data_IF_771852785226
#
_entry.id   IF_771852785226
#
_cell.length_a   1.000
_cell.length_b   1.000
_cell.length_c   1.000
_cell.angle_alpha   90.00
_cell.angle_beta   90.00
_cell.angle_gamma   90.00
#
_symmetry.space_group_name_H-M   'P 1'
#
loop_
_entity.id
_entity.type
_entity.pdbx_description
1 polymer ?
#
# COMPACT_ATOMS: atom_id res chain seq x y z
N UNK A 1 55.35 10.11 -4.38
CA UNK A 1 54.66 9.29 -3.78
C UNK A 1 53.91 9.46 -2.49
N UNK A 2 52.72 9.20 -2.48
CA UNK A 2 51.44 9.43 -1.35
C UNK A 2 51.21 8.70 -0.97
N UNK A 3 51.50 8.57 0.17
CA UNK A 3 50.94 7.53 1.20
C UNK A 3 49.00 8.10 1.46
N UNK A 4 48.32 6.74 1.11
CA UNK A 4 47.16 7.00 1.45
C UNK A 4 46.94 6.24 3.01
N UNK A 5 46.55 7.48 4.09
CA UNK A 5 46.20 7.18 5.17
C UNK A 5 45.07 6.41 5.39
N UNK A 6 45.45 5.21 6.36
CA UNK A 6 44.03 3.71 6.62
C UNK A 6 42.51 5.04 7.08
N UNK A 7 41.78 4.65 6.79
CA UNK A 7 40.39 5.67 7.35
C UNK A 7 39.91 4.58 8.30
N UNK A 8 39.96 5.30 9.68
CA UNK A 8 39.32 4.31 10.32
C UNK A 8 38.30 3.96 10.38
N UNK A 9 38.26 3.12 10.35
CA UNK A 9 37.01 1.84 10.95
C UNK A 9 36.48 2.21 12.20
N UNK A 10 35.47 3.11 12.46
CA UNK A 10 34.56 3.24 13.28
C UNK A 10 34.24 1.85 14.30
N UNK A 11 35.05 1.11 14.52
CA UNK A 11 34.60 0.38 15.37
C UNK A 11 32.86 0.24 16.02
N UNK A 12 32.51 -0.85 15.62
CA UNK A 12 30.72 -0.55 15.63
C UNK A 12 30.78 -1.13 17.29
N UNK A 13 31.02 -0.52 18.60
CA UNK A 13 30.86 -0.30 19.59
C UNK A 13 29.27 -1.00 20.05
N UNK A 14 29.28 -2.37 20.51
CA UNK A 14 27.66 -3.22 20.74
C UNK A 14 27.37 -1.74 21.99
N UNK A 15 26.31 -0.91 21.79
CA UNK A 15 25.38 -0.43 22.71
C UNK A 15 25.44 -0.74 24.50
N UNK A 16 25.51 -1.83 24.56
CA UNK A 16 25.59 -2.58 25.76
C UNK A 16 26.87 -3.26 26.01
N UNK A 17 27.70 -3.56 25.48
CA UNK A 17 28.96 -3.56 25.80
C UNK A 17 28.86 -5.30 25.47
N UNK A 18 27.99 -5.85 25.21
CA UNK A 18 27.48 -7.05 24.74
C UNK A 18 26.65 -7.31 23.33
N UNK A 19 27.09 -7.76 22.38
CA UNK A 19 26.27 -7.56 20.99
C UNK A 19 25.26 -8.33 21.47
N UNK A 20 24.85 -9.48 22.60
CA UNK A 20 23.45 -10.76 22.40
C UNK A 20 22.69 -9.96 23.11
N UNK A 21 22.91 -9.24 24.03
CA UNK A 21 22.09 -7.86 24.50
C UNK A 21 21.32 -6.78 23.80
N UNK A 22 22.48 -6.38 23.12
CA UNK A 22 21.82 -5.88 21.80
C UNK A 22 21.05 -6.35 21.34
N UNK A 23 21.09 -7.25 20.85
CA UNK A 23 20.29 -8.26 19.47
C UNK A 23 18.80 -8.60 20.53
N UNK A 24 19.24 -8.91 21.65
CA UNK A 24 17.91 -9.06 22.33
C UNK A 24 16.93 -7.88 22.74
N UNK A 25 17.51 -7.23 23.02
CA UNK A 25 16.95 -5.70 23.29
C UNK A 25 15.94 -5.29 22.95
N UNK A 26 17.12 -4.87 21.45
CA UNK A 26 16.67 -4.65 19.58
C UNK A 26 15.18 -5.48 19.09
N UNK A 27 15.18 -6.70 19.08
CA UNK A 27 14.43 -7.59 19.06
C UNK A 27 13.25 -8.08 19.83
N UNK A 28 13.49 -7.80 21.29
CA UNK A 28 12.12 -7.42 22.29
C UNK A 28 11.94 -6.58 22.10
N UNK A 29 12.29 -5.10 21.85
CA UNK A 29 11.70 -4.01 21.42
C UNK A 29 10.86 -4.23 20.63
N UNK A 30 11.68 -4.36 19.35
CA UNK A 30 10.19 -4.47 18.08
C UNK A 30 9.28 -5.78 18.24
N UNK A 31 9.16 -7.08 18.89
CA UNK A 31 8.48 -7.44 19.39
C UNK A 31 7.13 -7.06 20.05
N UNK A 32 7.91 -6.13 21.02
CA UNK A 32 6.38 -5.76 22.01
C UNK A 32 5.90 -4.63 21.02
N UNK A 33 7.01 -3.56 20.66
CA UNK A 33 5.87 -2.78 19.64
C UNK A 33 4.98 -3.32 18.94
N UNK A 34 5.32 -4.55 18.22
CA UNK A 34 4.29 -4.96 17.35
C UNK A 34 2.94 -5.74 17.90
N UNK A 35 3.29 -6.28 19.33
CA UNK A 35 2.41 -7.04 20.13
C UNK A 35 1.43 -5.57 20.59
N UNK A 36 1.83 -4.48 20.63
CA UNK A 36 1.08 -3.08 20.86
C UNK A 36 0.25 -2.62 19.90
N UNK A 37 0.53 -2.79 18.67
CA UNK A 37 -0.09 -2.35 17.82
C UNK A 37 -0.94 -2.88 17.07
N UNK A 38 -0.87 -4.77 17.33
CA UNK A 38 -1.86 -5.47 17.43
C UNK A 38 -3.15 -5.50 18.53
N UNK A 39 -2.66 -5.01 19.77
CA UNK A 39 -3.66 -4.93 20.81
C UNK A 39 -4.17 -3.50 20.55
N UNK A 40 -3.64 -3.03 20.51
CA UNK A 40 -4.73 -1.30 20.00
C UNK A 40 -5.38 -1.79 18.55
N UNK A 41 -4.99 -2.33 17.08
CA UNK A 41 -5.54 -2.36 16.69
C UNK A 41 -6.82 -3.41 16.81
N UNK A 42 -6.77 -4.28 17.76
CA UNK A 42 -7.79 -4.99 18.10
C UNK A 42 -8.75 -4.37 19.20
N UNK A 43 -7.98 -3.75 19.65
CA UNK A 43 -9.09 -2.69 20.55
C UNK A 43 -9.92 -1.33 19.71
N UNK A 44 -9.42 -1.35 18.88
CA UNK A 44 -9.85 -0.48 17.57
C UNK A 44 -11.12 -1.55 16.63
N UNK A 45 -10.73 -2.08 16.40
CA UNK A 45 -11.92 -2.92 15.88
C UNK A 45 -12.82 -3.87 16.48
N UNK A 46 -12.80 -4.01 17.97
CA UNK A 46 -13.73 -3.84 18.72
C UNK A 46 -15.01 -3.22 19.15
N UNK A 47 -14.36 -1.74 18.94
CA UNK A 47 -14.89 -0.45 19.14
C UNK A 47 -15.78 0.26 18.37
N UNK A 48 -15.07 -0.61 16.31
CA UNK A 48 -15.56 0.01 15.34
C UNK A 48 -16.13 -1.93 14.67
N UNK A 49 -16.72 -2.62 14.96
CA UNK A 49 -17.35 -3.77 14.32
C UNK A 49 -17.53 -3.55 13.11
N UNK A 50 -16.18 -4.18 11.89
CA UNK A 50 -16.57 -3.82 10.47
C UNK A 50 -17.60 -4.65 9.86
N UNK A 51 -19.01 -4.56 9.15
CA UNK A 51 -19.89 -5.27 8.68
C UNK A 51 -19.57 -6.75 8.47
N UNK A 52 -20.10 -7.68 8.94
CA UNK A 52 -19.28 -9.16 8.55
C UNK A 52 -19.28 -9.68 7.21
N UNK A 53 -18.35 -9.79 6.66
CA UNK A 53 -17.72 -10.18 5.35
C UNK A 53 -18.39 -11.64 5.60
N UNK A 54 -19.36 -11.59 5.12
CA UNK A 54 -20.39 -13.02 4.41
C UNK A 54 -18.95 -13.59 3.91
N UNK A 55 -18.81 -14.88 4.23
CA UNK A 55 -17.74 -15.60 3.35
C UNK A 55 -18.44 -16.45 2.51
N UNK A 56 -19.01 -16.30 0.95
CA UNK A 56 -19.81 -17.02 0.32
C UNK A 56 -18.95 -18.47 0.01
N UNK A 57 -18.93 -19.45 0.23
CA UNK A 57 -19.15 -20.39 0.11
C UNK A 57 -20.13 -20.98 -0.81
N UNK A 58 -20.10 -22.06 -1.57
CA UNK A 58 -21.03 -22.77 -2.35
C UNK A 58 -21.37 -22.64 -3.82
N UNK A 59 -21.07 -23.04 -4.83
CA UNK A 59 -21.53 -23.51 -5.93
C UNK A 59 -22.82 -23.54 -6.21
N UNK A 60 -23.55 -23.22 -7.19
CA UNK A 60 -24.32 -23.64 -8.44
C UNK A 60 -24.63 -22.61 -9.00
N UNK A 61 -25.57 -23.23 -10.33
CA UNK A 61 -25.67 -22.15 -11.60
C UNK A 61 -27.29 -21.68 -11.99
N UNK A 62 -27.34 -20.46 -12.48
CA UNK A 62 -28.12 -19.94 -13.74
C UNK A 62 -29.89 -19.95 -13.42
N UNK A 63 -30.11 -18.16 -13.58
CA UNK A 63 -31.12 -18.32 -14.24
C UNK A 63 -30.90 -16.36 -14.05
N UNK A 64 -31.69 -15.68 -14.65
CA UNK A 64 -31.81 -14.13 -14.65
C UNK A 64 -32.14 -13.41 -14.21
N UNK A 65 -31.75 -13.40 -13.30
CA UNK A 65 -32.80 -12.22 -12.30
C UNK A 65 -32.21 -10.49 -12.54
N UNK A 66 -33.19 -10.02 -13.42
CA UNK A 66 -32.92 -8.43 -13.40
C UNK A 66 -33.76 -7.74 -12.20
N UNK A 67 -32.96 -7.66 -11.23
CA UNK A 67 -33.97 -6.21 -10.23
C UNK A 67 -32.26 -6.14 -9.07
N UNK A 68 -32.48 -4.87 -9.82
CA UNK A 68 -31.43 -3.74 -8.45
C UNK A 68 -30.34 -4.23 -7.85
N UNK A 69 -29.30 -4.50 -8.26
CA UNK A 69 -28.24 -4.27 -7.75
C UNK A 69 -28.07 -2.85 -7.03
N UNK A 70 -27.94 -3.06 -5.38
CA UNK A 70 -27.86 -1.61 -4.42
C UNK A 70 -26.55 -1.40 -5.36
N UNK A 71 -26.80 -0.15 -6.14
CA UNK A 71 -25.57 0.71 -6.81
C UNK A 71 -25.05 1.22 -5.32
N UNK A 72 -23.93 0.75 -5.46
CA UNK A 72 -22.88 2.27 -4.03
C UNK A 72 -22.86 3.02 -5.39
N UNK A 73 -23.83 4.17 -4.80
CA UNK A 73 -24.29 5.05 -5.42
C UNK A 73 -22.92 6.34 -5.32
N UNK A 74 -22.00 6.00 -6.25
CA UNK A 74 -20.69 7.11 -6.55
C UNK A 74 -21.29 8.72 -7.13
N UNK A 75 -21.14 9.39 -6.13
CA UNK A 75 -21.13 10.96 -6.02
C UNK A 75 -20.97 11.36 -7.14
N UNK A 76 -22.26 12.14 -7.60
CA UNK A 76 -21.98 13.09 -8.95
C UNK A 76 -20.68 14.02 -9.52
N UNK A 77 -19.95 14.80 -8.21
CA UNK A 77 -18.86 15.06 -8.20
C UNK A 77 -17.73 14.10 -8.48
N UNK A 78 -17.68 12.77 -8.10
CA UNK A 78 -16.99 11.95 -8.35
C UNK A 78 -16.73 11.47 -9.92
N UNK A 79 -18.03 11.10 -10.50
CA UNK A 79 -18.29 11.59 -11.67
C UNK A 79 -17.96 12.21 -13.10
N UNK A 80 -18.23 13.83 -12.08
CA UNK A 80 -18.04 14.54 -13.18
C UNK A 80 -15.82 15.15 -13.15
N UNK A 81 -15.77 14.20 -11.83
CA UNK A 81 -14.06 14.96 -12.15
C UNK A 81 -13.32 13.40 -12.92
N UNK A 82 -14.02 11.78 -12.98
CA UNK A 82 -13.58 10.82 -13.54
C UNK A 82 -14.08 11.43 -15.31
N UNK A 83 -15.16 11.58 -15.54
CA UNK A 83 -15.29 12.12 -16.96
C UNK A 83 -14.96 13.43 -17.48
N UNK A 84 -13.92 14.47 -16.78
CA UNK A 84 -13.12 15.77 -16.48
C UNK A 84 -11.74 14.76 -17.02
N UNK A 85 -11.90 13.89 -16.35
CA UNK A 85 -9.89 13.15 -16.52
C UNK A 85 -10.10 12.55 -17.98
N UNK A 86 -10.92 12.11 -17.76
CA UNK A 86 -10.92 10.62 -19.49
C UNK A 86 -11.17 12.02 -20.54
N UNK A 87 -11.42 13.09 -20.65
CA UNK A 87 -12.10 13.76 -21.69
C UNK A 87 -10.24 14.45 -21.62
N UNK A 88 -9.55 14.83 -20.69
CA UNK A 88 -8.41 15.47 -20.76
C UNK A 88 -7.01 14.84 -21.07
N UNK A 89 -7.11 12.92 -20.68
CA UNK A 89 -6.37 12.49 -21.39
C UNK A 89 -6.22 11.38 -22.06
N UNK A 90 -7.57 11.29 -22.72
CA UNK A 90 -8.04 10.66 -23.74
C UNK A 90 -8.69 10.94 -24.75
N UNK A 91 -9.10 11.50 -24.58
CA UNK A 91 -9.62 13.51 -25.50
C UNK A 91 -11.45 13.06 -25.51
N UNK A 92 -11.76 14.46 -26.11
CA UNK A 92 -12.92 14.46 -26.61
C UNK A 92 -13.98 13.52 -26.72
N UNK A 93 -14.03 12.45 -27.61
CA UNK A 93 -14.58 11.57 -28.49
C UNK A 93 -14.39 10.22 -27.46
N UNK A 94 -13.67 10.25 -26.57
CA UNK A 94 -14.13 8.69 -25.60
C UNK A 94 -15.09 8.99 -24.69
N UNK A 95 -15.75 7.92 -24.41
CA UNK A 95 -17.42 7.57 -23.71
C UNK A 95 -16.78 6.70 -22.53
N UNK A 96 -17.36 7.24 -21.28
CA UNK A 96 -17.36 6.13 -20.09
C UNK A 96 -17.92 4.60 -20.35
N UNK A 97 -17.65 3.69 -20.45
CA UNK A 97 -18.73 2.68 -20.58
C UNK A 97 -19.31 2.27 -19.85
N UNK A 98 -18.30 2.13 -18.38
CA UNK A 98 -18.47 1.61 -16.62
C UNK A 98 -17.83 2.41 -15.53
N UNK A 99 -18.21 2.93 -14.92
CA UNK A 99 -17.37 2.94 -13.30
C UNK A 99 -17.71 2.05 -12.15
N UNK A 100 -16.63 1.13 -12.32
CA UNK A 100 -16.73 0.34 -11.21
C UNK A 100 -15.97 0.06 -10.18
N UNK A 101 -16.14 0.76 -8.88
CA UNK A 101 -15.71 0.75 -7.40
C UNK A 101 -15.20 -0.92 -7.51
N UNK A 102 -13.77 -0.66 -7.55
CA UNK A 102 -12.73 -1.95 -7.00
C UNK A 102 -12.95 -2.09 -6.00
N UNK A 103 -13.57 -3.21 -5.39
CA UNK A 103 -13.61 -3.13 -4.03
C UNK A 103 -12.01 -2.99 -3.35
N UNK A 104 -11.98 -2.75 -2.80
CA UNK A 104 -10.87 -1.84 -1.57
C UNK A 104 -10.05 -3.09 -1.14
N UNK A 105 -9.09 -4.06 -1.86
CA UNK A 105 -8.45 -4.72 -1.80
C UNK A 105 -7.42 -4.16 -1.25
N UNK A 106 -6.66 -4.73 0.23
CA UNK A 106 -5.56 -3.98 0.32
C UNK A 106 -4.57 -4.01 -0.75
N UNK A 107 -3.80 -3.25 -1.14
CA UNK A 107 -2.80 -3.22 -2.36
C UNK A 107 -1.69 -4.79 -2.02
N UNK A 108 -1.42 -6.00 -2.37
CA UNK A 108 -0.72 -6.42 -2.69
C UNK A 108 0.82 -5.67 -2.52
N UNK A 109 1.89 -7.16 -2.32
CA UNK A 109 3.15 -6.72 -1.96
C UNK A 109 3.49 -6.59 -3.03
N UNK A 110 3.31 -7.14 -3.89
CA UNK A 110 3.62 -7.50 -5.62
C UNK A 110 3.24 -6.15 -6.06
N UNK A 111 2.28 -5.51 -5.81
CA UNK A 111 1.23 -4.42 -6.36
C UNK A 111 2.31 -3.25 -6.07
N UNK A 112 2.81 -3.28 -4.76
CA UNK A 112 3.74 -2.04 -4.16
C UNK A 112 5.23 -1.62 -4.23
N UNK A 113 5.68 -3.41 -4.91
CA UNK A 113 7.12 -3.32 -5.23
C UNK A 113 7.10 -3.19 -6.79
N UNK A 114 5.83 -3.05 -7.49
CA UNK A 114 6.05 -2.67 -9.08
C UNK A 114 6.06 -1.04 -8.59
N UNK A 115 4.99 -0.70 -8.36
CA UNK A 115 4.84 0.42 -7.51
C UNK A 115 6.26 1.56 -7.65
N UNK A 116 6.69 0.73 -6.61
CA UNK A 116 8.17 1.62 -6.05
C UNK A 116 9.40 1.62 -7.11
N UNK A 117 9.24 0.12 -7.55
CA UNK A 117 10.24 0.04 -8.99
C UNK A 117 10.29 0.48 -10.39
N UNK A 118 9.25 1.24 -10.45
CA UNK A 118 8.48 2.08 -11.34
C UNK A 118 8.97 3.82 -11.11
N UNK A 119 8.81 3.94 -9.80
CA UNK A 119 9.10 5.81 -9.09
C UNK A 119 10.28 5.48 -8.97
N UNK A 120 11.00 4.31 -8.89
CA UNK A 120 12.52 4.35 -8.55
C UNK A 120 13.65 4.38 -10.28
N UNK A 121 13.08 4.05 -10.93
CA UNK A 121 13.82 4.31 -12.35
C UNK A 121 13.03 5.63 -12.40
N UNK A 122 12.43 6.25 -12.48
CA UNK A 122 11.98 8.04 -12.94
C UNK A 122 12.40 8.69 -12.36
N UNK A 123 13.56 8.46 -11.16
CA UNK A 123 13.83 9.45 -10.40
C UNK A 123 15.23 9.09 -11.35
N UNK A 124 16.03 8.21 -11.39
CA UNK A 124 16.86 8.15 -11.64
C UNK A 124 17.36 8.88 -13.18
N UNK A 125 16.18 8.89 -14.21
CA UNK A 125 15.97 9.81 -15.19
C UNK A 125 16.01 10.80 -15.33
N UNK A 126 15.19 11.32 -13.94
CA UNK A 126 15.08 12.77 -14.07
C UNK A 126 15.97 13.56 -13.19
N UNK A 127 17.00 12.84 -12.86
CA UNK A 127 18.29 13.17 -11.90
C UNK A 127 19.57 13.39 -13.35
N UNK A 128 19.33 12.86 -14.47
CA UNK A 128 20.26 13.07 -15.47
C UNK A 128 19.78 14.13 -16.51
N UNK A 129 18.53 14.45 -16.68
CA UNK A 129 17.85 15.63 -17.72
C UNK A 129 18.27 17.28 -17.12
N UNK A 130 19.49 17.15 -16.47
CA UNK A 130 19.90 19.00 -16.35
C UNK A 130 20.21 19.64 -17.40
N UNK A 131 19.89 20.16 -18.51
CA UNK A 131 20.42 20.88 -19.59
C UNK A 131 20.68 22.37 -19.14
#
# INVERSE_FOLDING_TARGET
>A
MSFLAPTPVLANAPLFGNQWLALFAILGGVAGFMALIIVVGRWLAATHPDAPSRSSSASAPSAPATTAAAAQTISPEILAVIASAVAVTVGPRARVAAVVPVKSQAPSVEMLMQQWSIEGRRQIYSSHQIR
#
